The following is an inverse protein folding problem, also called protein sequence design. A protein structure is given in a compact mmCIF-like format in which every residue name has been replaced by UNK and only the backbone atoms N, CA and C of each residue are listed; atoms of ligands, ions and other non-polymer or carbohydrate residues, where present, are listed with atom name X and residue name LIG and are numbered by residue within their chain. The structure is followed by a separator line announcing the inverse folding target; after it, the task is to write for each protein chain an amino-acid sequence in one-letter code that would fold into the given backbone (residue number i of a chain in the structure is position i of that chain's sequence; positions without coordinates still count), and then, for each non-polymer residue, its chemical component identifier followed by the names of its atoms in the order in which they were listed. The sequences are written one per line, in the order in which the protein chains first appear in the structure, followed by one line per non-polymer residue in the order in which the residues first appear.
data_IF_261501962031
#
_entry.id   IF_261501962031
#
_cell.length_a   1.000
_cell.length_b   1.000
_cell.length_c   1.000
_cell.angle_alpha   90.00
_cell.angle_beta   90.00
_cell.angle_gamma   90.00
#
_symmetry.space_group_name_H-M   'P 1'
#
loop_
_entity.id
_entity.type
_entity.pdbx_description
1 polymer ?
#
# COMPACT_ATOMS: atom_id res chain seq x y z
N UNK A 1 -0.48 -15.62 -8.55
CA UNK A 1 -1.22 -15.21 -7.55
C UNK A 1 -0.53 -15.32 -6.20
N UNK A 2 -0.93 -16.84 -6.10
CA UNK A 2 -0.75 -17.30 -4.73
C UNK A 2 0.89 -17.88 -4.82
N UNK A 3 2.11 -18.16 -5.38
CA UNK A 3 3.09 -17.98 -5.50
C UNK A 3 4.49 -16.73 -5.15
N UNK A 4 3.32 -15.42 -5.07
CA UNK A 4 3.70 -14.35 -5.29
C UNK A 4 3.09 -13.43 -4.05
N UNK A 5 2.32 -13.75 -3.39
CA UNK A 5 1.74 -13.36 -2.11
C UNK A 5 1.10 -14.85 -1.17
N UNK A 6 1.93 -15.38 -0.79
CA UNK A 6 2.10 -16.50 0.10
C UNK A 6 1.23 -16.69 1.33
N UNK A 7 1.81 -15.15 1.58
CA UNK A 7 2.09 -15.05 3.66
C UNK A 7 0.92 -14.00 3.70
N UNK A 8 0.48 -13.37 3.03
CA UNK A 8 -0.86 -12.68 2.80
C UNK A 8 -2.00 -13.20 2.87
N UNK A 9 -1.74 -14.40 1.87
CA UNK A 9 -3.23 -14.87 1.83
C UNK A 9 -3.36 -15.84 3.01
N UNK A 10 -2.50 -16.52 3.04
CA UNK A 10 -2.39 -17.11 4.40
C UNK A 10 -2.79 -16.88 5.29
N UNK A 11 -2.27 -15.40 5.78
CA UNK A 11 -2.49 -14.53 6.72
C UNK A 11 -4.08 -14.20 6.94
N UNK A 12 -4.72 -13.85 5.72
CA UNK A 12 -6.13 -13.38 5.20
C UNK A 12 -7.18 -14.77 5.78
N UNK A 13 -6.60 -15.69 5.31
CA UNK A 13 -7.60 -16.85 5.13
C UNK A 13 -7.77 -17.41 6.63
N UNK A 14 -6.51 -17.60 7.24
CA UNK A 14 -6.29 -17.52 8.71
C UNK A 14 -7.47 -17.14 9.45
N UNK A 15 -7.71 -15.71 9.77
CA UNK A 15 -8.71 -14.78 10.52
C UNK A 15 -10.01 -15.18 9.78
N UNK A 16 -9.86 -15.99 8.86
CA UNK A 16 -11.56 -16.76 8.27
C UNK A 16 -11.97 -18.36 8.85
N UNK A 17 -10.54 -18.85 9.34
CA UNK A 17 -10.50 -19.95 9.97
C UNK A 17 -10.53 -21.09 8.29
N UNK A 18 -9.81 -20.36 7.71
CA UNK A 18 -9.74 -21.76 6.26
C UNK A 18 -8.01 -21.89 6.55
N UNK A 19 -7.46 -22.93 5.86
CA UNK A 19 -6.72 -23.68 6.03
C UNK A 19 -6.21 -23.66 4.71
N UNK A 20 -5.33 -23.00 4.39
CA UNK A 20 -4.72 -23.27 2.94
C UNK A 20 -4.13 -24.17 2.36
N UNK A 21 -3.46 -25.18 3.52
CA UNK A 21 -3.59 -26.57 3.29
C UNK A 21 -4.25 -27.93 2.70
N UNK A 22 -5.33 -27.32 3.02
CA UNK A 22 -6.61 -28.30 2.69
C UNK A 22 -6.57 -27.91 1.07
N UNK A 23 -6.08 -26.82 0.59
CA UNK A 23 -5.84 -26.46 -1.37
C UNK A 23 -4.47 -27.33 -1.64
N UNK A 24 -4.03 -27.27 -0.95
CA UNK A 24 -2.63 -27.49 -1.46
C UNK A 24 -2.64 -29.24 -1.51
N UNK A 25 -3.11 -29.66 -0.43
CA UNK A 25 -3.16 -31.55 -0.26
C UNK A 25 -4.32 -32.03 -1.33
N UNK A 26 -5.35 -30.99 -1.29
CA UNK A 26 -6.57 -31.91 -1.95
C UNK A 26 -7.54 -32.55 -1.02
N UNK A 27 -7.65 -32.08 0.45
CA UNK A 27 -8.16 -32.28 1.72
C UNK A 27 -9.89 -32.51 1.11
N UNK A 28 -10.28 -34.26 1.18
CA UNK A 28 -11.48 -33.96 0.49
C UNK A 28 -12.85 -34.04 2.11
N UNK A 29 -13.88 -33.73 1.94
CA UNK A 29 -14.57 -33.98 3.40
C UNK A 29 -15.02 -35.66 3.38
N UNK A 30 -15.92 -35.57 4.48
CA UNK A 30 -16.74 -36.91 4.54
C UNK A 30 -18.05 -37.41 3.00
N UNK A 31 -17.89 -36.59 2.49
CA UNK A 31 -18.90 -36.72 0.88
C UNK A 31 -17.79 -37.08 -0.18
N UNK A 32 -16.84 -37.14 0.09
CA UNK A 32 -15.44 -36.51 -0.91
C UNK A 32 -15.31 -35.44 -1.94
N UNK A 33 -15.82 -34.71 -1.47
CA UNK A 33 -15.73 -33.21 -1.73
C UNK A 33 -14.51 -32.34 -1.43
N UNK A 34 -13.87 -31.44 -2.20
CA UNK A 34 -12.51 -30.53 -1.85
C UNK A 34 -13.10 -29.50 -0.55
N UNK A 35 -12.53 -29.74 0.40
CA UNK A 35 -12.85 -28.79 1.74
C UNK A 35 -12.30 -27.33 1.14
N UNK A 36 -11.29 -26.94 0.52
CA UNK A 36 -11.12 -25.81 -0.31
C UNK A 36 -10.57 -26.33 -1.80
N UNK A 37 -11.49 -25.98 -2.33
CA UNK A 37 -11.54 -26.23 -4.21
C UNK A 37 -10.58 -24.12 -4.72
N UNK A 38 -10.20 -24.36 -6.05
CA UNK A 38 -9.75 -23.45 -6.12
C UNK A 38 -10.60 -22.31 -6.91
N UNK A 39 -11.93 -22.94 -7.01
CA UNK A 39 -13.09 -21.99 -6.89
C UNK A 39 -13.47 -21.67 -5.96
N UNK A 40 -13.52 -21.94 -4.90
CA UNK A 40 -13.79 -21.45 -3.52
C UNK A 40 -12.84 -20.38 -3.13
N UNK A 41 -11.08 -20.49 -3.20
CA UNK A 41 -10.04 -20.46 -2.62
C UNK A 41 -10.11 -18.39 -3.89
N UNK A 42 -10.50 -18.21 -4.99
CA UNK A 42 -10.52 -17.46 -5.90
C UNK A 42 -11.52 -16.68 -5.62
N UNK A 43 -13.01 -16.95 -4.93
CA UNK A 43 -13.89 -16.56 -4.81
C UNK A 43 -13.71 -15.45 -3.17
N UNK A 44 -12.95 -16.19 -2.48
CA UNK A 44 -12.28 -15.78 -1.33
C UNK A 44 -11.16 -14.46 -1.18
N UNK A 45 -10.14 -14.91 -2.09
CA UNK A 45 -9.50 -13.73 -2.39
C UNK A 45 -9.88 -12.67 -2.53
N UNK A 46 -11.60 -12.97 -3.93
CA UNK A 46 -11.77 -11.65 -5.08
C UNK A 46 -12.41 -10.87 -3.43
N UNK A 47 -13.20 -11.41 -2.42
CA UNK A 47 -13.95 -10.58 -1.94
C UNK A 47 -13.32 -10.41 -0.36
N UNK A 48 -12.06 -10.40 -0.18
CA UNK A 48 -11.72 -9.82 0.43
C UNK A 48 -11.76 -8.17 1.00
N UNK A 49 -11.78 -7.85 2.52
CA UNK A 49 -11.99 -6.69 2.47
C UNK A 49 -10.59 -5.73 1.95
N UNK A 50 -10.92 -4.54 1.39
CA UNK A 50 -10.01 -3.92 0.67
C UNK A 50 -8.97 -3.54 2.20
N UNK A 51 -8.77 -3.58 3.34
CA UNK A 51 -7.98 -3.85 3.96
C UNK A 51 -7.20 -4.85 4.62
N UNK A 52 -7.45 -5.88 3.43
CA UNK A 52 -7.02 -7.07 4.02
C UNK A 52 -5.05 -7.04 3.43
N UNK A 53 -4.38 -7.88 4.07
CA UNK A 53 -3.21 -7.76 3.84
C UNK A 53 -2.71 -7.90 2.16
N UNK A 54 -3.60 -9.26 1.34
CA UNK A 54 -3.43 -9.55 0.62
C UNK A 54 -3.89 -7.95 -0.59
N UNK A 55 -5.48 -7.50 -0.13
CA UNK A 55 -5.30 -6.59 -1.27
C UNK A 55 -4.41 -5.34 -0.85
N UNK A 56 -4.27 -4.71 0.26
CA UNK A 56 -2.96 -3.83 0.34
C UNK A 56 -1.79 -3.95 -0.50
N UNK A 57 -1.13 -5.06 -0.08
CA UNK A 57 -0.09 -5.75 -1.00
C UNK A 57 0.28 -6.02 -2.82
N UNK A 58 -0.85 -6.91 -2.61
CA UNK A 58 -1.16 -7.11 -4.01
C UNK A 58 -0.92 -5.97 -5.10
N UNK A 59 -0.13 -6.17 -6.53
CA UNK A 59 -0.28 -5.71 -7.51
C UNK A 59 -1.62 -5.43 -7.73
N UNK A 60 -2.22 -4.28 -8.98
CA UNK A 60 -3.53 -3.64 -9.62
C UNK A 60 -3.31 -5.63 -10.75
N UNK A 61 -4.03 -5.74 -11.21
CA UNK A 61 -5.94 -5.67 -10.36
C UNK A 61 -5.96 -5.88 -9.74
N UNK A 62 -5.44 -6.82 -8.68
CA UNK A 62 -5.93 -7.53 -7.47
C UNK A 62 -5.72 -6.49 -6.05
N UNK A 63 -4.84 -5.97 -6.00
CA UNK A 63 -4.82 -5.13 -4.72
C UNK A 63 -4.44 -3.48 -5.36
N UNK A 64 -3.33 -2.99 -4.24
CA UNK A 64 -2.93 -1.32 -4.08
C UNK A 64 -1.62 -1.20 -4.17
N UNK A 65 -1.07 -2.13 -4.28
CA UNK A 65 0.69 -2.53 -4.38
C UNK A 65 1.10 -1.18 -3.19
N UNK A 66 0.84 -1.50 -1.68
CA UNK A 66 0.74 -0.72 -0.64
C UNK A 66 0.39 0.61 -0.76
N UNK A 67 -0.64 1.05 -1.42
CA UNK A 67 -0.73 1.86 -1.56
C UNK A 67 -2.40 1.99 -0.60
N UNK A 68 -2.52 3.69 -0.19
CA UNK A 68 -3.59 4.24 0.24
C UNK A 68 -5.26 3.73 -0.44
N UNK A 69 -6.03 3.39 0.39
CA UNK A 69 -7.12 3.44 -0.21
C UNK A 69 -8.06 4.55 -0.59
N UNK A 70 -8.94 4.90 -1.62
CA UNK A 70 -9.41 6.23 -1.82
C UNK A 70 -10.41 6.66 -0.78
N UNK A 71 -10.70 5.33 0.25
CA UNK A 71 -11.17 6.72 1.22
C UNK A 71 -9.72 7.50 1.84
N UNK A 72 -8.83 6.91 2.41
CA UNK A 72 -7.71 7.56 3.15
C UNK A 72 -7.35 8.62 1.86
N UNK A 73 -7.63 8.37 0.91
CA UNK A 73 -6.41 9.21 -0.15
C UNK A 73 -7.56 10.54 -0.12
N UNK A 74 -8.83 10.34 -0.05
CA UNK A 74 -10.00 11.56 0.07
C UNK A 74 -9.66 12.14 1.18
N UNK A 75 -9.61 11.54 2.46
CA UNK A 75 -9.25 11.86 3.80
C UNK A 75 -7.98 12.67 3.82
N UNK A 76 -6.65 12.66 3.63
CA UNK A 76 -5.97 13.30 3.37
C UNK A 76 -5.93 14.27 2.62
N UNK A 77 -6.50 14.59 1.62
CA UNK A 77 -6.59 15.74 0.54
C UNK A 77 -7.72 16.59 1.36
N UNK A 78 -8.38 16.07 2.01
CA UNK A 78 -9.56 16.97 3.15
C UNK A 78 -8.56 18.13 3.79
N UNK A 79 -7.49 16.79 4.38
CA UNK A 79 -7.12 17.51 5.32
C UNK A 79 -5.96 18.72 4.59
N UNK A 80 -5.77 18.35 3.58
CA UNK A 80 -4.32 19.15 3.17
C UNK A 80 -5.47 20.38 2.90
N UNK A 81 -6.11 20.43 2.17
CA UNK A 81 -7.23 21.38 1.91
C UNK A 81 -7.34 22.57 3.17
N UNK A 82 -7.80 22.07 4.25
CA UNK A 82 -8.38 22.43 5.50
C UNK A 82 -6.90 23.09 6.02
N UNK A 83 -5.52 22.55 6.30
CA UNK A 83 -4.44 22.94 6.45
C UNK A 83 -4.32 24.26 5.63
N UNK A 84 -4.06 23.99 4.55
CA UNK A 84 -3.98 25.64 3.85
C UNK A 84 -4.50 26.23 4.07
N UNK A 85 -5.97 26.30 4.36
CA UNK A 85 -6.99 27.11 4.25
C UNK A 85 -6.86 27.73 5.13
N UNK A 86 -6.35 27.19 6.96
CA UNK A 86 -5.61 27.86 8.24
C UNK A 86 -4.48 28.22 7.93
N UNK A 87 -3.40 28.30 6.98
CA UNK A 87 -2.05 28.61 6.83
C UNK A 87 -2.23 29.93 6.41
N UNK A 88 -3.35 29.74 5.20
CA UNK A 88 -3.49 30.95 4.42
C UNK A 88 -4.08 32.66 5.52
N UNK A 89 -4.92 31.97 6.48
CA UNK A 89 -5.65 33.13 7.13
C UNK A 89 -4.61 33.48 8.12
N UNK A 90 -3.55 32.97 8.66
CA UNK A 90 -2.32 32.74 9.89
C UNK A 90 -1.17 33.63 9.27
N UNK A 91 -1.09 33.25 8.24
CA UNK A 91 0.82 33.53 7.62
C UNK A 91 0.67 35.04 8.17
N UNK A 92 2.46 35.13 8.24
CA UNK A 92 3.04 36.31 9.08
C UNK A 92 2.29 36.98 10.44
N UNK A 93 1.61 36.22 11.09
CA UNK A 93 0.50 36.59 12.03
C UNK A 93 1.97 35.77 13.42
N UNK A 94 1.07 35.97 14.74
CA UNK A 94 1.13 34.99 15.83
C UNK A 94 0.73 33.68 15.88
N UNK A 95 0.14 33.06 15.11
CA UNK A 95 -0.57 31.97 15.18
C UNK A 95 0.19 31.56 13.66
N UNK A 96 1.22 31.89 13.17
CA UNK A 96 1.75 31.03 12.12
C UNK A 96 1.16 29.84 11.92
N UNK A 97 0.83 29.29 11.34
CA UNK A 97 0.59 27.48 10.98
C UNK A 97 1.01 27.09 9.31
N UNK A 98 2.11 26.17 9.65
CA UNK A 98 2.26 25.40 8.75
C UNK A 98 1.99 24.10 8.53
N UNK A 99 1.40 23.93 7.54
CA UNK A 99 0.56 22.44 6.95
C UNK A 99 1.31 21.68 7.13
N UNK A 100 0.59 20.18 7.74
CA UNK A 100 1.02 19.67 7.25
C UNK A 100 0.63 18.65 6.44
N UNK A 101 1.60 18.00 5.41
CA UNK A 101 1.06 17.07 3.91
C UNK A 101 1.30 15.84 4.26
N UNK A 102 0.39 15.18 3.77
CA UNK A 102 0.15 13.36 4.37
C UNK A 102 0.80 12.53 2.84
N UNK A 103 1.84 12.11 2.81
CA UNK A 103 1.99 11.14 1.65
C UNK A 103 1.70 9.68 2.04
N UNK A 104 1.28 9.13 0.86
CA UNK A 104 0.67 8.00 0.32
C UNK A 104 2.10 7.21 0.60
N UNK A 105 1.90 5.91 0.71
CA UNK A 105 3.44 5.27 0.28
C UNK A 105 4.14 5.37 -0.64
N UNK A 106 3.34 4.92 -2.08
CA UNK A 106 3.36 5.47 -3.17
C UNK A 106 4.32 6.66 -3.51
N UNK A 107 3.99 7.50 -2.87
CA UNK A 107 4.13 9.14 -3.28
C UNK A 107 5.56 9.47 -2.16
N UNK A 108 5.77 8.99 -1.40
CA UNK A 108 6.78 8.79 -0.17
C UNK A 108 7.77 8.36 -0.93
N UNK A 109 7.79 7.02 -1.49
CA UNK A 109 9.05 6.16 -2.54
C UNK A 109 9.35 6.65 -3.42
N UNK A 110 8.29 7.56 -4.29
CA UNK A 110 9.10 8.36 -5.47
C UNK A 110 9.76 9.85 -5.04
N UNK A 111 9.64 10.51 -3.91
CA UNK A 111 9.85 11.59 -3.30
C UNK A 111 11.28 11.08 -3.02
N UNK A 112 11.81 9.98 -2.10
CA UNK A 112 12.54 9.90 -1.67
C UNK A 112 13.56 9.38 -3.12
N UNK A 113 12.82 8.61 -4.09
CA UNK A 113 14.00 8.64 -5.19
C UNK A 113 14.60 10.22 -6.00
N UNK A 114 13.46 10.35 -6.00
CA UNK A 114 13.78 12.09 -6.42
C UNK A 114 14.88 12.99 -5.79
N UNK A 115 14.97 12.65 -4.67
CA UNK A 115 16.17 13.35 -3.62
C UNK A 115 17.16 12.60 -3.66
N UNK A 116 17.06 11.12 -3.59
CA UNK A 116 18.56 10.81 -3.99
C UNK A 116 19.56 10.68 -5.36
N UNK A 117 18.55 11.17 -6.44
CA UNK A 117 18.46 11.25 -8.06
C UNK A 117 19.20 12.96 -7.93
N UNK A 118 18.82 13.42 -7.07
CA UNK A 118 18.99 15.40 -6.70
C UNK A 118 20.61 15.02 -6.14
N UNK A 119 20.76 14.30 -5.10
CA UNK A 119 22.07 14.48 -4.45
C UNK A 119 23.38 13.62 -5.31
N UNK A 120 22.91 12.76 -6.01
CA UNK A 120 23.72 12.04 -6.96
C UNK A 120 23.77 13.23 -7.88
N UNK A 121 23.23 13.50 -8.97
CA UNK A 121 23.32 14.78 -9.92
C UNK A 121 24.24 15.62 -8.68
N UNK A 122 23.69 16.39 -7.62
CA UNK A 122 24.47 17.30 -7.26
C UNK A 122 26.27 17.19 -6.74
N UNK A 123 26.19 15.52 -6.50
CA UNK A 123 27.60 15.18 -6.21
C UNK A 123 28.36 14.92 -7.60
N UNK A 124 28.10 14.22 -8.65
CA UNK A 124 28.35 14.63 -9.96
C UNK A 124 28.87 15.32 -10.32
N UNK A 125 28.21 16.93 -10.38
CA UNK A 125 28.61 18.04 -10.09
C UNK A 125 29.66 18.75 -9.41
N UNK A 126 29.64 18.43 -8.62
CA UNK A 126 30.63 18.77 -7.59
C UNK A 126 32.24 17.93 -7.99
N UNK A 127 32.25 16.78 -7.78
CA UNK A 127 33.01 16.07 -8.33
C UNK A 127 33.28 16.50 -9.99
N UNK A 128 33.13 16.97 -10.89
CA UNK A 128 33.51 17.32 -11.78
C UNK A 128 34.00 18.11 -12.07
N UNK A 129 33.71 19.40 -11.00
CA UNK A 129 33.94 21.02 -10.65
C UNK A 129 35.91 20.54 -9.84
N UNK A 130 35.57 19.90 -9.10
CA UNK A 130 36.77 19.64 -8.18
C UNK A 130 38.03 19.06 -8.71
N UNK A 131 37.94 18.29 -10.09
CA UNK A 131 38.37 17.49 -10.63
C UNK A 131 38.95 18.11 -11.55
N UNK A 132 39.99 19.40 -11.96
CA UNK A 132 40.71 19.86 -12.45
C UNK A 132 42.04 20.54 -11.48
#
# INVERSE_FOLDING_TARGET
MWCRYPDEIEADLKFRNVEIRDWHRGTTDSHGCLVLSSRLLLNLVHYLPNSSAFKTHAAPPFGRDGNWTELEIMVAKLHEETALNRAAKYVGGPNEYIPTVYLSPAERIERLNETEEDEQSASDLINSLVGE
#
